data_IF_524863669371
#
_entry.id   IF_524863669371
#
_cell.length_a   1.000
_cell.length_b   1.000
_cell.length_c   1.000
_cell.angle_alpha   90.00
_cell.angle_beta   90.00
_cell.angle_gamma   90.00
#
_symmetry.space_group_name_H-M   'P 1'
#
loop_
_entity.id
_entity.type
_entity.pdbx_description
1 polymer ?
#
# COMPACT_ATOMS: atom_id res chain seq x y z
N UNK A 1 11.45 20.16 14.75
CA UNK A 1 9.86 19.52 14.14
C UNK A 1 9.51 20.19 15.01
N UNK A 2 7.90 20.97 14.30
CA UNK A 2 6.97 21.84 15.10
C UNK A 2 5.90 21.09 15.85
N UNK A 3 5.70 21.63 17.38
CA UNK A 3 4.68 21.53 17.71
C UNK A 3 3.21 21.17 17.35
N UNK A 4 3.05 22.02 16.50
CA UNK A 4 2.14 22.31 15.07
C UNK A 4 2.03 20.95 14.43
N UNK A 5 2.80 20.14 13.87
CA UNK A 5 2.61 19.16 13.15
C UNK A 5 2.07 17.94 13.70
N UNK A 6 2.19 17.53 15.25
CA UNK A 6 1.92 17.04 16.37
C UNK A 6 0.77 17.12 16.60
N UNK A 7 0.09 17.92 16.86
CA UNK A 7 -1.26 18.77 17.06
C UNK A 7 -2.34 18.25 15.67
N UNK A 8 -1.67 18.69 14.38
CA UNK A 8 -2.52 18.48 13.26
C UNK A 8 -2.64 16.91 13.30
N UNK A 9 -1.48 16.62 13.63
CA UNK A 9 -1.84 14.91 13.48
C UNK A 9 -2.58 13.79 14.33
N UNK A 10 -2.47 14.42 15.55
CA UNK A 10 -3.22 13.92 16.31
C UNK A 10 -4.90 13.95 16.33
N UNK A 11 -4.54 15.24 15.87
CA UNK A 11 -6.32 15.90 15.26
C UNK A 11 -6.87 15.39 14.37
N UNK A 12 -6.02 15.00 13.18
CA UNK A 12 -6.57 14.12 11.91
C UNK A 12 -6.59 12.63 12.44
N UNK A 13 -5.88 12.35 13.25
CA UNK A 13 -5.60 10.68 13.73
C UNK A 13 -7.32 10.77 14.39
N UNK A 14 -6.91 10.98 14.85
CA UNK A 14 -9.09 11.27 16.17
C UNK A 14 -10.40 11.37 14.76
N UNK A 15 -10.04 12.34 13.65
CA UNK A 15 -10.96 12.83 12.35
C UNK A 15 -11.28 11.03 11.95
N UNK A 16 -10.03 10.69 11.32
CA UNK A 16 -10.01 9.53 10.93
C UNK A 16 -10.53 7.91 11.69
N UNK A 17 -10.40 8.00 13.05
CA UNK A 17 -10.69 7.38 13.79
C UNK A 17 -12.13 6.69 14.01
N UNK A 18 -12.91 8.20 14.46
CA UNK A 18 -14.03 8.86 14.69
C UNK A 18 -15.12 8.15 13.12
N UNK A 19 -14.36 8.44 12.44
CA UNK A 19 -15.18 7.61 10.99
C UNK A 19 -14.49 6.50 10.24
N UNK A 20 -13.74 5.90 10.96
CA UNK A 20 -13.47 4.55 10.37
C UNK A 20 -12.63 4.43 9.80
N UNK A 21 -12.09 5.38 8.81
CA UNK A 21 -10.74 5.35 7.63
C UNK A 21 -9.56 5.26 8.69
N UNK A 22 -9.16 4.85 9.88
CA UNK A 22 -8.10 4.77 10.40
C UNK A 22 -7.95 3.13 10.26
N UNK A 23 -8.66 2.32 10.34
CA UNK A 23 -8.95 0.35 9.72
C UNK A 23 -9.05 0.39 8.09
N UNK A 24 -8.09 0.46 7.04
CA UNK A 24 -7.89 0.12 5.90
C UNK A 24 -9.08 -0.73 5.61
N UNK A 25 -10.06 -1.92 6.94
CA UNK A 25 -10.71 -3.10 6.62
C UNK A 25 -11.93 -2.98 7.01
N UNK A 26 -12.21 -2.06 7.55
CA UNK A 26 -13.17 -1.73 7.98
C UNK A 26 -14.47 -2.40 7.40
N UNK A 27 -15.49 -2.85 8.31
CA UNK A 27 -16.66 -3.19 7.40
C UNK A 27 -18.04 -2.04 7.60
N UNK A 28 -17.66 -0.86 7.29
CA UNK A 28 -18.32 0.33 7.45
C UNK A 28 -18.88 0.41 6.19
N UNK A 29 -19.84 0.43 5.68
CA UNK A 29 -20.65 0.75 4.47
C UNK A 29 -20.36 1.95 3.97
N UNK A 30 -19.98 3.13 5.15
CA UNK A 30 -20.03 4.82 4.91
C UNK A 30 -18.61 5.01 4.91
N UNK A 31 -17.84 4.39 5.19
CA UNK A 31 -16.01 4.53 5.46
C UNK A 31 -14.91 4.00 4.20
N UNK A 32 -16.03 3.47 3.00
CA UNK A 32 -14.79 2.85 2.20
C UNK A 32 -15.95 2.80 0.39
N UNK A 33 -14.87 3.16 -0.18
CA UNK A 33 -15.39 3.06 -1.66
C UNK A 33 -15.49 1.57 -2.28
N UNK A 34 -15.67 0.70 -1.62
CA UNK A 34 -15.72 -0.53 -1.60
C UNK A 34 -17.41 -1.41 -1.51
N UNK A 35 -17.72 -0.45 -0.36
CA UNK A 35 -19.22 -0.87 0.16
C UNK A 35 -19.82 0.50 -0.82
N UNK A 36 -19.79 1.56 -0.85
CA UNK A 36 -20.29 2.62 -1.47
C UNK A 36 -21.02 2.16 -3.21
N UNK A 37 -19.68 1.48 -3.99
CA UNK A 37 -19.63 1.05 -5.36
C UNK A 37 -19.93 -0.06 -5.24
N UNK A 38 -20.56 -1.29 -4.20
CA UNK A 38 -20.39 -2.37 -4.39
C UNK A 38 -21.19 -3.27 -3.29
N UNK A 39 -21.55 -4.46 -2.68
CA UNK A 39 -21.98 -4.90 -1.58
C UNK A 39 -20.94 -5.57 -0.75
N UNK A 40 -19.66 -4.96 -0.79
CA UNK A 40 -18.65 -5.27 -0.12
C UNK A 40 -17.82 -6.69 -0.66
N UNK A 41 -18.96 -7.46 -1.62
CA UNK A 41 -18.05 -8.57 -2.40
C UNK A 41 -18.30 -7.82 -3.88
N UNK A 42 -19.10 -7.24 -4.46
CA UNK A 42 -18.89 -6.99 -6.27
C UNK A 42 -19.59 -5.75 -6.14
N UNK A 43 -18.81 -5.23 -7.19
CA UNK A 43 -18.53 -3.58 -7.52
C UNK A 43 -19.87 -3.98 -8.91
N UNK A 44 -20.30 -2.45 -8.63
CA UNK A 44 -21.10 -2.30 -9.57
C UNK A 44 -20.32 -2.26 -11.60
N UNK A 45 -20.81 -2.63 -12.73
CA UNK A 45 -20.56 -2.62 -14.19
C UNK A 45 -19.69 -1.38 -14.38
N UNK A 46 -20.24 -0.15 -13.90
CA UNK A 46 -19.67 0.99 -14.24
C UNK A 46 -18.28 0.97 -13.17
N UNK A 47 -18.26 0.81 -12.29
CA UNK A 47 -17.44 0.94 -11.52
C UNK A 47 -16.07 -0.18 -11.83
N UNK A 48 -16.65 -1.40 -11.80
CA UNK A 48 -15.76 -2.60 -12.71
C UNK A 48 -15.01 -1.72 -14.13
N UNK A 49 -15.78 -1.72 -14.93
CA UNK A 49 -15.06 -0.44 -15.91
C UNK A 49 -14.05 0.44 -15.85
N UNK A 50 -14.77 1.56 -14.63
CA UNK A 50 -13.37 2.27 -14.34
C UNK A 50 -11.96 1.69 -13.38
N UNK A 51 -12.15 0.57 -12.85
CA UNK A 51 -11.10 0.05 -12.50
C UNK A 51 -10.38 -0.99 -13.33
N UNK A 52 -10.96 -1.22 -14.49
CA UNK A 52 -10.39 -1.86 -16.04
C UNK A 52 -9.51 -1.01 -16.02
N UNK A 53 -10.21 0.23 -16.84
CA UNK A 53 -9.46 1.89 -17.08
C UNK A 53 -8.17 2.03 -16.40
N UNK A 54 -8.50 1.59 -14.99
CA UNK A 54 -7.41 2.38 -14.21
C UNK A 54 -5.89 0.71 -14.62
N UNK A 55 -6.52 0.05 -14.72
CA UNK A 55 -5.45 -1.14 -14.20
C UNK A 55 -4.90 -1.27 -15.87
N UNK A 56 -5.79 -1.15 -17.01
CA UNK A 56 -4.91 -0.93 -18.47
C UNK A 56 -4.16 0.37 -18.46
N UNK A 57 -4.10 1.55 -18.14
CA UNK A 57 -3.15 3.03 -17.74
C UNK A 57 -2.45 2.30 -17.33
N UNK A 58 -2.44 1.69 -15.61
CA UNK A 58 -1.21 1.66 -15.29
C UNK A 58 -0.12 0.16 -16.15
N UNK A 59 -0.91 -0.39 -16.72
CA UNK A 59 -0.23 -1.64 -17.78
C UNK A 59 0.28 -0.90 -18.46
N UNK A 60 0.35 0.36 -19.49
CA UNK A 60 0.68 1.39 -20.22
C UNK A 60 1.68 2.06 -19.70
N UNK A 61 2.01 2.50 -18.50
CA UNK A 61 2.77 3.21 -17.64
C UNK A 61 4.25 2.82 -17.63
N UNK A 62 4.12 0.65 -16.98
CA UNK A 62 5.02 0.24 -16.35
C UNK A 62 5.44 -1.08 -17.78
N UNK A 63 5.68 -1.00 -18.57
CA UNK A 63 5.27 -2.17 -19.06
C UNK A 63 6.40 -3.52 -19.01
N UNK A 64 5.37 -4.60 -18.76
CA UNK A 64 5.88 -5.82 -17.96
C UNK A 64 7.37 -6.29 -19.12
N UNK A 65 8.15 -6.88 -18.60
CA UNK A 65 8.56 -8.49 -19.81
C UNK A 65 7.84 -9.31 -19.66
N UNK A 66 8.37 -10.09 -20.93
CA UNK A 66 7.96 -11.12 -21.22
C UNK A 66 9.14 -11.91 -21.04
N UNK A 67 8.83 -13.59 -21.53
CA UNK A 67 9.49 -14.51 -21.22
C UNK A 67 11.08 -14.86 -20.37
N UNK A 68 11.63 -15.64 -20.45
CA UNK A 68 12.25 -16.03 -19.36
C UNK A 68 11.81 -16.90 -18.28
N UNK A 69 12.81 -17.03 -17.14
CA UNK A 69 12.02 -18.00 -15.98
C UNK A 69 11.42 -16.96 -15.17
N UNK A 70 9.96 -17.12 -14.82
CA UNK A 70 9.39 -16.36 -13.83
C UNK A 70 10.11 -16.13 -12.79
N UNK A 71 9.79 -14.79 -12.29
CA UNK A 71 10.56 -14.12 -11.06
C UNK A 71 9.54 -13.34 -10.53
N UNK A 72 9.41 -13.63 -9.09
CA UNK A 72 8.71 -12.35 -8.56
C UNK A 72 8.79 -12.05 -7.47
N UNK A 73 8.69 -10.49 -7.06
CA UNK A 73 9.70 -9.71 -6.41
C UNK A 73 8.91 -9.24 -5.26
N UNK A 74 9.28 -9.18 -3.87
CA UNK A 74 8.09 -9.03 -2.31
C UNK A 74 8.54 -8.09 -1.49
N UNK A 75 8.06 -7.06 -1.10
CA UNK A 75 8.77 -6.48 -0.54
C UNK A 75 8.10 -6.50 1.03
N UNK A 76 8.11 -6.54 2.00
CA UNK A 76 8.21 -5.92 3.79
C UNK A 76 9.01 -5.05 4.07
N UNK A 77 7.92 -4.76 5.23
CA UNK A 77 8.62 -3.62 6.14
C UNK A 77 7.05 -2.84 6.61
N UNK A 78 7.09 -2.08 7.45
CA UNK A 78 5.85 -1.57 7.87
C UNK A 78 6.02 0.24 7.20
N UNK A 79 4.89 0.61 6.87
CA UNK A 79 5.04 1.91 6.12
C UNK A 79 5.61 2.83 6.86
N UNK A 80 6.79 3.56 6.13
CA UNK A 80 7.70 4.76 6.61
C UNK A 80 9.08 4.08 6.71
N UNK A 81 9.25 2.70 6.29
CA UNK A 81 10.60 1.97 6.10
C UNK A 81 11.58 3.07 5.37
N UNK A 82 10.93 2.71 3.78
CA UNK A 82 11.77 3.03 2.95
C UNK A 82 12.07 2.39 1.65
N UNK A 83 11.11 1.39 2.03
CA UNK A 83 10.85 -0.11 1.01
C UNK A 83 10.90 0.65 -0.80
N UNK A 84 10.41 1.65 -0.82
CA UNK A 84 10.17 2.59 -2.74
C UNK A 84 11.46 2.73 -2.85
N UNK A 85 12.57 3.25 -1.70
CA UNK A 85 14.01 3.88 -1.84
C UNK A 85 14.41 2.13 -1.85
N UNK A 86 14.70 1.61 -1.75
CA UNK A 86 15.40 0.32 -1.66
C UNK A 86 15.40 -0.24 -3.20
N UNK A 87 13.82 -0.61 -3.50
CA UNK A 87 13.58 -0.90 -4.52
C UNK A 87 14.43 -0.28 -5.87
N UNK A 88 14.05 1.23 -5.71
CA UNK A 88 14.50 2.34 -6.84
C UNK A 88 15.78 2.24 -7.67
N UNK A 89 16.61 1.72 -6.91
CA UNK A 89 17.97 1.92 -7.08
C UNK A 89 18.72 0.37 -7.45
N UNK A 90 17.85 -0.92 -7.75
CA UNK A 90 18.22 -2.04 -7.94
C UNK A 90 17.90 -2.12 -9.59
N UNK A 91 18.74 -2.21 -9.88
CA UNK A 91 18.89 -2.51 -11.76
C UNK A 91 18.35 -3.84 -12.15
N UNK A 92 18.52 -5.21 -10.61
CA UNK A 92 18.12 -6.12 -11.54
C UNK A 92 16.30 -6.36 -11.85
N UNK A 93 15.75 -5.12 -11.05
CA UNK A 93 13.82 -5.17 -11.21
C UNK A 93 13.48 -4.63 -12.42
N UNK A 94 14.62 -4.05 -13.22
CA UNK A 94 14.52 -3.27 -14.69
C UNK A 94 13.27 -4.13 -15.40
N UNK A 95 12.31 -3.59 -16.24
CA UNK A 95 11.67 -4.92 -16.76
C UNK A 95 10.70 -5.10 -15.99
N UNK A 96 10.53 -5.60 -14.81
CA UNK A 96 9.82 -6.04 -13.73
C UNK A 96 8.40 -5.36 -13.65
N UNK A 97 7.17 -5.95 -13.82
CA UNK A 97 5.92 -4.82 -13.11
C UNK A 97 5.91 -4.68 -11.78
N UNK A 98 5.58 -3.36 -11.83
CA UNK A 98 5.28 -2.55 -10.42
C UNK A 98 4.13 -2.88 -10.37
N UNK A 99 3.36 -3.46 -9.30
CA UNK A 99 2.18 -3.82 -8.74
C UNK A 99 1.76 -2.99 -7.29
N UNK A 100 1.23 -1.58 -7.45
CA UNK A 100 1.30 -1.22 -5.86
C UNK A 100 -0.04 -0.53 -5.25
N UNK A 101 -0.87 -0.79 -4.74
CA UNK A 101 -2.16 -0.38 -4.23
C UNK A 101 -2.07 1.27 -4.32
N UNK A 102 -1.27 1.66 -3.71
CA UNK A 102 -1.25 3.07 -3.60
C UNK A 102 -1.05 4.09 -5.11
N UNK A 103 -0.86 3.39 -5.75
CA UNK A 103 -0.57 4.07 -7.26
C UNK A 103 -1.89 4.02 -7.89
N UNK A 104 -3.16 3.62 -7.09
CA UNK A 104 -4.53 3.51 -7.87
C UNK A 104 -5.35 4.65 -6.81
N UNK A 105 -4.66 5.18 -5.79
CA UNK A 105 -5.79 5.48 -5.11
C UNK A 105 -5.82 6.90 -5.12
N UNK A 106 -4.97 7.95 -6.20
CA UNK A 106 -4.98 9.05 -6.53
C UNK A 106 -6.20 8.94 -7.28
N UNK A 107 -6.30 8.26 -8.41
CA UNK A 107 -7.38 8.48 -9.33
C UNK A 107 -8.78 8.05 -8.38
N UNK A 108 -8.91 7.33 -7.44
CA UNK A 108 -10.12 6.41 -6.95
C UNK A 108 -10.67 7.90 -5.58
N UNK A 109 -9.74 8.61 -5.47
CA UNK A 109 -9.76 9.83 -4.37
C UNK A 109 -10.01 11.15 -5.26
N UNK A 110 -9.82 11.30 -6.27
CA UNK A 110 -10.03 12.71 -7.15
C UNK A 110 -11.71 12.04 -7.74
N UNK A 111 -12.16 10.96 -8.37
CA UNK A 111 -13.31 10.41 -8.76
C UNK A 111 -14.43 10.07 -7.47
N UNK A 112 -13.92 10.28 -6.49
CA UNK A 112 -14.86 10.27 -4.74
C UNK A 112 -15.05 11.88 -4.70
N UNK A 113 -13.93 12.48 -4.90
CA UNK A 113 -14.11 14.20 -4.74
C UNK A 113 -15.12 14.33 -6.09
N UNK A 114 -14.87 14.31 -7.05
CA UNK A 114 -15.80 15.16 -8.05
C UNK A 114 -17.02 14.33 -7.79
N UNK A 115 -17.59 13.25 -7.28
CA UNK A 115 -18.98 12.77 -7.02
C UNK A 115 -19.08 13.52 -5.71
N UNK A 116 -18.46 13.95 -5.13
CA UNK A 116 -19.27 14.63 -3.50
C UNK A 116 -18.55 14.08 -2.03
N UNK A 117 -18.64 13.23 -2.45
CA UNK A 117 -18.19 11.43 -1.59
C UNK A 117 -17.22 12.39 -0.36
N UNK A 118 -16.30 13.06 -0.62
CA UNK A 118 -15.21 13.68 0.37
C UNK A 118 -15.54 14.78 0.78
N UNK A 119 -16.87 15.82 0.98
CA UNK A 119 -17.10 16.95 1.07
C UNK A 119 -16.82 17.57 2.33
N UNK A 120 -17.55 15.99 3.18
CA UNK A 120 -17.67 16.38 4.76
C UNK A 120 -15.88 16.84 5.26
N UNK A 121 -14.97 15.80 5.18
CA UNK A 121 -13.74 16.07 5.41
C UNK A 121 -13.18 16.42 4.39
N UNK A 122 -13.77 17.46 3.19
CA UNK A 122 -12.57 18.64 2.55
C UNK A 122 -12.82 19.93 3.43
N UNK A 123 -13.94 20.17 3.64
CA UNK A 123 -14.50 21.45 4.14
C UNK A 123 -14.17 21.51 6.10
N UNK A 124 -13.73 20.14 6.21
CA UNK A 124 -13.32 20.27 8.06
C UNK A 124 -11.90 20.95 8.21
N UNK A 125 -11.38 22.21 8.93
CA UNK A 125 -10.50 22.49 8.95
C UNK A 125 -9.61 22.08 9.90
N UNK A 126 -8.29 21.74 10.22
CA UNK A 126 -7.43 21.39 10.63
C UNK A 126 -6.67 22.78 12.35
N UNK A 127 -6.01 22.49 12.88
CA UNK A 127 -5.24 23.09 13.87
C UNK A 127 -4.29 24.00 13.25
N UNK A 128 -3.67 23.42 11.83
CA UNK A 128 -3.11 24.66 11.08
C UNK A 128 -3.91 26.20 10.09
N UNK A 129 -5.09 25.98 10.55
CA UNK A 129 -6.05 26.32 9.48
C UNK A 129 -6.29 25.78 8.01
N UNK A 130 -5.81 25.18 7.55
CA UNK A 130 -5.67 24.31 6.32
C UNK A 130 -6.67 23.09 6.82
N UNK A 131 -7.85 22.97 5.14
CA UNK A 131 -8.41 21.84 5.15
C UNK A 131 -8.18 20.67 5.42
N UNK A 132 -8.79 19.40 5.87
CA UNK A 132 -8.24 18.36 5.20
C UNK A 132 -8.10 17.94 4.04
N UNK A 133 -6.72 17.18 3.75
CA UNK A 133 -6.33 16.81 2.05
C UNK A 133 -7.01 15.56 1.49
N UNK A 134 -6.95 15.61 -0.24
CA UNK A 134 -7.13 13.99 -0.33
C UNK A 134 -7.07 13.34 -0.11
N UNK A 135 -5.37 12.96 -0.18
CA UNK A 135 -4.69 12.09 0.21
C UNK A 135 -4.49 11.69 1.64
N UNK A 136 -5.14 12.31 2.55
CA UNK A 136 -5.13 12.54 3.88
C UNK A 136 -6.81 11.28 4.58
N UNK A 137 -6.91 11.35 2.93
CA UNK A 137 -8.13 10.06 3.54
C UNK A 137 -8.13 8.95 2.48
N UNK A 138 -6.65 8.60 2.23
CA UNK A 138 -6.49 7.16 1.49
C UNK A 138 -7.06 5.78 2.47
N UNK A 139 -6.95 6.02 3.53
CA UNK A 139 -7.97 4.70 4.45
C UNK A 139 -9.25 4.42 3.57
N UNK A 140 -10.25 5.51 3.01
CA UNK A 140 -11.39 5.50 2.22
C UNK A 140 -11.33 4.69 1.10
N UNK A 141 -10.47 4.40 0.32
CA UNK A 141 -10.34 3.89 -0.96
C UNK A 141 -9.46 2.61 -1.14
N UNK A 142 -8.34 2.22 0.48
CA UNK A 142 -8.15 1.39 0.84
C UNK A 142 -8.36 0.16 -0.27
N UNK A 143 -9.06 -0.49 0.49
CA UNK A 143 -10.06 -2.00 0.66
C UNK A 143 -9.86 -1.73 -0.97
N UNK A 144 -10.65 -0.84 -1.80
CA UNK A 144 -10.46 -0.56 -3.45
C UNK A 144 -9.58 -0.92 -3.71
N UNK A 145 -8.70 -0.11 -3.64
CA UNK A 145 -7.30 -0.04 -4.16
C UNK A 145 -6.60 -1.54 -4.24
N UNK A 146 -6.75 -2.05 -3.25
CA UNK A 146 -6.09 -3.35 -2.77
C UNK A 146 -6.97 -4.12 -4.13
N UNK A 147 -7.77 -4.25 -4.05
CA UNK A 147 -8.50 -5.16 -4.79
C UNK A 147 -8.15 -4.70 -6.53
N UNK A 148 -8.05 -3.58 -6.77
CA UNK A 148 -7.89 -3.68 -8.22
C UNK A 148 -6.16 -3.65 -8.59
N UNK A 149 -5.15 -3.70 -7.29
CA UNK A 149 -4.12 -4.35 -7.18
C UNK A 149 -4.05 -5.92 -7.53
N UNK A 150 -5.17 -6.66 -6.60
CA UNK A 150 -4.92 -7.82 -6.80
C UNK A 150 -5.71 -8.11 -8.33
N UNK A 151 -6.47 -7.63 -8.59
CA UNK A 151 -7.06 -7.75 -9.94
C UNK A 151 -5.37 -7.77 -11.46
N UNK A 152 -4.97 -6.75 -11.00
CA UNK A 152 -3.81 -6.33 -12.17
C UNK A 152 -3.08 -7.64 -12.17
N UNK A 153 -2.41 -8.04 -10.39
CA UNK A 153 -1.65 -9.04 -10.23
C UNK A 153 -1.81 -10.32 -10.95
N UNK A 154 -3.27 -11.10 -10.71
CA UNK A 154 -3.92 -12.03 -11.30
C UNK A 154 -3.73 -12.00 -13.26
N UNK A 155 -3.82 -10.54 -13.44
CA UNK A 155 -3.78 -10.56 -15.39
C UNK A 155 -2.07 -10.69 -15.46
N UNK A 156 -1.48 -9.70 -15.02
CA UNK A 156 0.35 -10.27 -15.09
C UNK A 156 0.53 -11.86 -14.65
N UNK A 157 0.41 -12.56 -13.67
CA UNK A 157 0.68 -13.69 -13.61
C UNK A 157 0.25 -14.59 -14.80
N UNK A 158 -1.42 -14.60 -15.50
CA UNK A 158 -1.82 -15.09 -16.44
C UNK A 158 -0.97 -14.68 -17.50
N UNK A 159 -0.76 -13.93 -17.59
CA UNK A 159 0.22 -13.17 -19.14
C UNK A 159 2.06 -13.57 -18.79
N UNK A 160 2.21 -14.10 -18.35
CA UNK A 160 3.78 -14.62 -17.38
C UNK A 160 4.42 -13.38 -17.31
N UNK A 161 4.16 -12.15 -16.67
CA UNK A 161 4.70 -11.35 -16.75
C UNK A 161 5.90 -11.45 -15.06
N UNK A 162 7.23 -10.72 -15.44
CA UNK A 162 7.67 -10.67 -13.80
C UNK A 162 7.47 -9.53 -13.00
N UNK A 163 6.88 -9.90 -11.96
CA UNK A 163 6.22 -8.91 -11.12
C UNK A 163 6.83 -8.55 -10.09
N UNK A 164 6.73 -7.41 -9.45
CA UNK A 164 7.02 -6.86 -7.90
C UNK A 164 5.75 -6.13 -7.53
N UNK A 165 5.64 -7.20 -6.38
CA UNK A 165 4.45 -7.15 -5.12
C UNK A 165 4.91 -5.97 -4.60
N UNK A 166 4.03 -4.68 -4.20
CA UNK A 166 4.36 -3.81 -3.12
C UNK A 166 3.47 -4.24 -1.45
N UNK A 167 3.93 -4.16 -0.28
CA UNK A 167 3.11 -4.64 0.48
C UNK A 167 4.09 -4.41 1.94
N UNK A 168 3.54 -4.40 2.69
CA UNK A 168 3.88 -4.80 3.96
C UNK A 168 4.42 -6.42 4.15
N UNK A 169 3.68 -7.26 3.43
CA UNK A 169 3.66 -8.39 4.25
C UNK A 169 3.45 -8.61 5.79
N UNK A 170 2.48 -8.13 6.40
CA UNK A 170 1.99 -8.48 7.87
C UNK A 170 0.91 -9.43 8.04
N UNK A 171 0.60 -9.96 7.36
CA UNK A 171 -0.03 -11.63 7.36
C UNK A 171 0.53 -12.49 6.94
N UNK A 172 0.88 -13.59 7.91
CA UNK A 172 1.08 -15.17 8.11
C UNK A 172 -0.16 -15.69 6.96
N UNK A 173 -1.09 -15.64 7.04
CA UNK A 173 -1.96 -15.80 5.99
C UNK A 173 -1.87 -15.70 4.26
N UNK A 174 -1.29 -14.76 4.37
CA UNK A 174 -1.07 -13.91 2.96
C UNK A 174 0.31 -14.74 2.59
N UNK A 175 0.71 -14.57 3.64
CA UNK A 175 1.99 -15.81 3.14
C UNK A 175 2.03 -16.99 2.35
N UNK A 176 1.38 -17.38 3.27
CA UNK A 176 0.63 -18.97 2.39
C UNK A 176 -0.18 -19.08 0.70
N UNK A 177 -1.08 -18.03 0.89
CA UNK A 177 -1.95 -17.83 0.05
C UNK A 177 -0.87 -17.38 -1.20
N UNK A 178 -0.09 -16.27 -1.52
CA UNK A 178 0.61 -16.14 -2.03
C UNK A 178 1.42 -16.80 -2.98
N UNK A 179 2.57 -17.63 -2.01
CA UNK A 179 2.93 -18.72 -2.83
C UNK A 179 2.37 -19.85 -3.45
N UNK A 180 0.95 -19.94 -2.81
CA UNK A 180 0.17 -21.09 -3.74
C UNK A 180 0.10 -20.40 -5.22
N UNK A 181 -0.51 -19.21 -5.07
CA UNK A 181 -0.83 -18.43 -5.90
C UNK A 181 0.37 -18.21 -6.92
N UNK A 182 1.65 -17.93 -6.84
CA UNK A 182 2.97 -17.69 -7.41
C UNK A 182 3.10 -19.60 -8.10
N UNK A 183 3.56 -20.78 -7.51
CA UNK A 183 3.18 -21.85 -7.37
C UNK A 183 2.29 -22.39 -8.71
N UNK A 184 1.22 -22.01 -8.56
CA UNK A 184 0.23 -22.34 -9.38
C UNK A 184 0.29 -21.88 -10.92
N UNK A 185 1.38 -20.44 -11.12
CA UNK A 185 1.41 -19.71 -12.39
C UNK A 185 2.98 -19.66 -12.59
N UNK A 186 3.35 -21.10 -12.15
CA UNK A 186 4.78 -21.37 -12.03
C UNK A 186 5.85 -20.76 -12.47
N UNK A 187 5.73 -19.92 -10.98
CA UNK A 187 6.95 -18.72 -10.81
C UNK A 187 7.42 -19.92 -9.73
N UNK A 188 9.40 -19.46 -10.31
CA UNK A 188 9.91 -20.87 -9.41
C UNK A 188 11.38 -19.80 -8.90
N UNK A 189 11.67 -18.25 -9.22
CA UNK A 189 12.17 -17.24 -8.33
C UNK A 189 11.58 -16.49 -7.58
N UNK A 190 11.94 -16.06 -6.46
CA UNK A 190 11.46 -15.18 -5.61
C UNK A 190 12.45 -14.46 -4.55
N UNK A 191 12.34 -13.44 -5.09
CA UNK A 191 13.38 -11.50 -4.36
C UNK A 191 12.79 -11.23 -3.46
N UNK A 192 13.15 -11.25 -1.86
CA UNK A 192 12.54 -10.73 -0.85
C UNK A 192 13.37 -9.69 -0.35
N UNK A 193 12.83 -8.10 -0.43
CA UNK A 193 13.20 -6.86 0.26
C UNK A 193 12.74 -6.54 1.40
N UNK A 194 13.47 -7.14 3.03
CA UNK A 194 13.29 -7.31 4.28
C UNK A 194 13.72 -5.70 4.81
N UNK A 195 12.89 -4.61 4.48
CA UNK A 195 13.38 -3.75 5.03
C UNK A 195 12.19 -2.90 6.33
N UNK A 196 13.35 -2.28 7.33
CA UNK A 196 13.15 -2.49 8.46
C UNK A 196 13.77 -1.32 9.27
N UNK A 197 12.90 -0.99 10.29
CA UNK A 197 13.01 0.31 10.93
C UNK A 197 12.72 0.25 12.27
N UNK A 198 13.27 1.16 13.60
CA UNK A 198 12.54 1.14 14.62
C UNK A 198 11.25 1.87 14.36
N UNK A 199 10.60 1.97 15.01
CA UNK A 199 8.51 2.27 15.25
C UNK A 199 8.90 3.50 14.85
N UNK A 200 9.18 4.06 16.22
CA UNK A 200 9.72 5.62 16.25
C UNK A 200 10.12 6.47 14.98
N UNK A 201 11.10 5.95 14.31
CA UNK A 201 11.74 6.38 12.84
C UNK A 201 10.69 5.90 11.80
N UNK A 202 10.03 4.95 11.56
CA UNK A 202 9.09 5.05 10.98
C UNK A 202 7.65 5.82 10.89
N UNK A 203 7.09 5.88 12.03
CA UNK A 203 6.43 7.28 12.35
C UNK A 203 7.26 8.56 12.27
N UNK A 204 8.28 8.97 12.74
CA UNK A 204 8.93 10.15 12.28
C UNK A 204 8.92 10.28 10.82
N UNK A 205 9.35 9.45 10.23
CA UNK A 205 9.38 9.77 8.33
C UNK A 205 7.98 9.62 8.11
N UNK A 206 7.41 8.96 8.30
CA UNK A 206 5.94 8.96 7.86
C UNK A 206 5.50 10.33 7.58
N UNK A 207 5.51 10.84 9.22
CA UNK A 207 4.84 12.27 9.69
C UNK A 207 5.78 13.42 8.73
N UNK A 208 7.25 13.30 8.70
CA UNK A 208 7.81 14.33 8.16
C UNK A 208 7.47 14.52 6.71
N UNK A 209 6.99 13.25 5.85
CA UNK A 209 6.99 13.16 4.60
C UNK A 209 5.41 13.80 4.10
N UNK A 210 4.74 13.63 4.98
CA UNK A 210 3.77 13.69 5.04
C UNK A 210 3.26 15.47 5.25
N UNK A 211 3.51 15.88 6.20
CA UNK A 211 3.48 17.34 6.79
C UNK A 211 4.33 18.25 6.10
N UNK A 212 5.14 17.82 5.49
CA UNK A 212 6.71 18.77 4.08
C UNK A 212 5.34 19.17 3.20
N UNK A 213 5.03 17.61 2.85
CA UNK A 213 3.54 18.18 1.42
C UNK A 213 2.62 18.97 1.46
N UNK A 214 1.93 19.11 3.10
CA UNK A 214 1.51 19.85 3.75
C UNK A 214 1.52 21.62 3.99
N UNK A 215 2.85 21.42 4.22
CA UNK A 215 3.64 22.67 4.55
C UNK A 215 3.45 23.30 3.43
N UNK A 216 4.16 22.96 1.96
CA UNK A 216 4.85 23.26 0.95
C UNK A 216 3.47 23.62 -0.22
N UNK A 217 2.22 23.03 0.13
CA UNK A 217 0.85 23.08 -0.25
C UNK A 217 0.76 23.23 -2.24
N UNK A 218 1.99 23.06 -2.55
CA UNK A 218 2.08 22.88 -4.20
C UNK A 218 1.14 21.60 -5.10
N UNK A 219 0.62 21.03 -3.90
CA UNK A 219 0.04 19.56 -4.55
C UNK A 219 -1.08 19.15 -3.95
N UNK A 220 -2.15 19.71 -5.40
CA UNK A 220 -3.96 19.68 -4.76
C UNK A 220 -4.18 18.63 -4.17
N UNK A 221 -3.93 17.47 -4.18
CA UNK A 221 -3.57 16.27 -3.25
C UNK A 221 -3.37 16.01 -2.12
N UNK A 222 -2.48 17.12 -1.79
CA UNK A 222 -2.16 16.98 -0.42
C UNK A 222 -0.89 15.47 -0.32
N UNK A 223 -0.24 15.76 1.19
CA UNK A 223 0.68 14.43 1.26
C UNK A 223 -0.08 13.01 2.26
N UNK A 224 0.38 11.95 1.67
CA UNK A 224 -0.37 10.56 2.35
C UNK A 224 0.01 10.79 3.92
N UNK A 225 -1.14 10.99 4.51
CA UNK A 225 -1.32 10.70 6.22
C UNK A 225 -1.37 8.99 6.65
N UNK A 226 -0.39 8.74 7.39
CA UNK A 226 -0.61 7.33 7.72
C UNK A 226 -0.65 7.50 9.17
N UNK A 227 -1.28 7.26 9.80
CA UNK A 227 -1.85 7.15 11.55
C UNK A 227 -0.91 6.81 12.44
N UNK A 228 -0.55 7.46 12.98
CA UNK A 228 1.05 6.09 14.07
C UNK A 228 0.51 5.46 14.57
N UNK A 229 -0.78 5.37 15.36
CA UNK A 229 -1.58 4.17 15.73
C UNK A 229 -1.50 3.10 14.71
N UNK A 230 -1.48 2.92 12.99
CA UNK A 230 -1.63 2.25 12.44
C UNK A 230 -0.24 1.87 12.42
N UNK A 231 0.90 2.95 12.30
CA UNK A 231 2.33 1.93 12.56
C UNK A 231 2.72 1.56 13.23
N UNK A 232 2.49 1.72 14.60
CA UNK A 232 2.63 1.08 15.78
C UNK A 232 1.93 -0.40 15.66
N UNK A 233 0.86 -1.04 15.38
CA UNK A 233 0.32 -2.03 15.26
C UNK A 233 0.89 -2.88 14.36
N UNK A 234 2.44 -2.17 13.68
CA UNK A 234 2.86 -3.85 13.08
C UNK A 234 3.88 -3.64 14.23
N UNK A 235 4.50 -3.31 15.18
CA UNK A 235 5.59 -3.61 16.32
C UNK A 235 4.75 -4.21 17.60
N UNK A 236 4.69 -6.24 17.79
CA UNK A 236 3.88 -6.27 18.79
C UNK A 236 4.79 -5.65 19.90
N UNK A 237 4.35 -5.64 20.79
CA UNK A 237 4.69 -5.26 22.71
C UNK A 237 6.13 -5.47 22.67
N UNK A 238 6.86 -4.61 23.20
CA UNK A 238 8.58 -5.21 23.02
C UNK A 238 9.38 -5.65 22.59
N UNK A 239 8.81 -5.81 20.83
CA UNK A 239 9.54 -6.22 19.92
C UNK A 239 10.04 -5.45 18.99
N UNK A 240 11.82 -5.95 18.97
CA UNK A 240 12.96 -4.75 18.73
C UNK A 240 12.46 -4.43 17.09
N UNK A 241 11.44 -5.40 16.18
CA UNK A 241 11.31 -5.80 14.75
C UNK A 241 9.72 -5.81 14.69
N UNK A 242 9.36 -5.69 13.53
CA UNK A 242 8.36 -5.26 13.19
C UNK A 242 7.33 -6.53 12.94
N UNK A 243 6.19 -7.37 12.95
CA UNK A 243 5.74 -8.48 12.07
C UNK A 243 6.30 -9.04 10.84
N UNK A 244 6.05 -7.67 10.26
CA UNK A 244 6.92 -7.83 8.79
C UNK A 244 8.27 -8.81 8.31
N UNK A 245 9.11 -8.65 9.61
CA UNK A 245 10.16 -8.97 9.20
C UNK A 245 10.29 -10.68 9.58
N UNK A 246 9.48 -10.90 10.27
CA UNK A 246 9.44 -12.14 10.54
C UNK A 246 8.32 -13.15 9.49
N UNK A 247 7.65 -12.10 9.04
CA UNK A 247 6.87 -12.76 7.79
C UNK A 247 8.02 -13.00 6.48
N UNK A 248 8.54 -12.27 6.28
CA UNK A 248 9.68 -12.72 5.55
C UNK A 248 10.34 -13.45 5.53
N UNK A 249 10.87 -13.91 6.61
CA UNK A 249 12.07 -14.98 6.67
C UNK A 249 10.62 -16.37 6.65
N UNK A 250 9.81 -16.21 7.00
CA UNK A 250 8.80 -16.78 7.07
C UNK A 250 8.49 -17.48 5.07
N UNK A 251 8.14 -16.26 4.32
CA UNK A 251 8.21 -16.42 3.41
C UNK A 251 9.34 -17.20 2.49
N UNK A 252 10.41 -16.77 2.46
CA UNK A 252 12.11 -17.44 2.34
C UNK A 252 11.84 -18.77 2.84
N UNK A 253 11.44 -19.22 4.13
CA UNK A 253 11.82 -20.41 4.82
C UNK A 253 10.29 -21.48 3.75
N UNK A 254 9.41 -21.03 3.01
CA UNK A 254 8.61 -21.78 2.92
C UNK A 254 9.36 -22.17 0.94
N UNK A 255 9.36 -20.71 0.33
CA UNK A 255 9.42 -20.74 -0.83
C UNK A 255 10.49 -22.15 -1.09
N UNK A 256 11.62 -21.77 -0.18
CA UNK A 256 12.84 -22.59 -0.46
C UNK A 256 12.47 -24.20 0.16
N UNK A 257 11.64 -24.91 0.77
CA UNK A 257 11.01 -25.64 0.92
C UNK A 257 10.38 -26.04 -0.06
N UNK A 258 9.95 -25.54 -0.94
CA UNK A 258 9.51 -25.68 -2.09
C UNK A 258 10.13 -26.37 -3.59
N UNK A 259 11.53 -25.58 -3.30
CA UNK A 259 12.81 -26.21 -4.33
C UNK A 259 12.69 -24.78 -4.86
N UNK A 260 12.68 -23.80 -4.59
CA UNK A 260 12.56 -22.27 -5.72
C UNK A 260 13.69 -21.76 -5.41
N UNK A 261 14.55 -20.59 -6.59
CA UNK A 261 15.29 -20.03 -6.15
C UNK A 261 15.23 -18.65 -5.53
N UNK A 262 15.61 -18.38 -4.04
CA UNK A 262 14.85 -17.58 -2.96
C UNK A 262 16.16 -16.66 -2.83
N UNK A 263 15.92 -14.72 -3.12
CA UNK A 263 17.00 -14.19 -2.06
C UNK A 263 15.98 -13.43 -1.43
N UNK A 264 16.61 -13.66 -0.15
CA UNK A 264 16.72 -12.28 0.66
C UNK A 264 17.61 -11.26 1.18
N UNK A 265 17.30 -10.09 0.76
CA UNK A 265 17.96 -8.95 0.88
C UNK A 265 17.31 -8.09 2.08
N UNK A 266 18.01 -8.52 2.79
CA UNK A 266 17.61 -7.03 4.40
C UNK A 266 18.70 -6.13 3.92
N UNK A 267 17.76 -4.80 4.14
CA UNK A 267 17.96 -3.24 3.84
C UNK A 267 17.89 -3.06 4.90
N UNK A 268 19.37 -2.55 5.45
CA UNK A 268 19.34 -2.03 7.45
C UNK A 268 19.25 -0.29 6.83
N UNK A 269 18.61 0.16 8.04
CA UNK A 269 18.06 1.34 8.18
C UNK A 269 19.18 2.48 7.44
#
# INVERSE_FOLDING_TARGET
>A
MSAARERVAAQLERVLQRDGLDNPWGDREDASTRWIFGDGFLYDTSRLRFQEDLIATARDRNPGSFGGVLAAVVTAGPPGAGKSTALANDPRLAGFRDIDADDFKDALLLDARDRGLLDHWLSTSLDDGRPIMPRELAGFVHAESTAIADAMREACLIDGENIVIHGTLSSIDYVGALLAELDEFGYEQLIIYDVEVPAEVAVERALDRWWSARELGTDPLGGRFVPPAGIRAYYPDDAARAVTAANAQALHDRAYRLGWDVDLTVVAP
#
